data_IF_138794579705
#
_entry.id   IF_138794579705
#
_cell.length_a   1.000
_cell.length_b   1.000
_cell.length_c   1.000
_cell.angle_alpha   90.00
_cell.angle_beta   90.00
_cell.angle_gamma   90.00
#
_symmetry.space_group_name_H-M   'P 1'
#
loop_
_entity.id
_entity.type
_entity.pdbx_description
1 polymer ?
#
# COMPACT_ATOMS: atom_id res chain seq x y z
N UNK A 1 34.71 -22.66 12.72
CA UNK A 1 34.48 -20.95 12.96
C UNK A 1 33.67 -20.73 12.11
N UNK A 2 32.41 -20.10 12.21
CA UNK A 2 31.33 -19.73 11.45
C UNK A 2 31.69 -19.00 10.18
N UNK A 3 30.67 -19.55 9.17
CA UNK A 3 30.53 -18.18 8.38
C UNK A 3 28.61 -18.76 8.25
N UNK A 4 28.15 -17.80 9.13
CA UNK A 4 26.37 -16.97 9.38
C UNK A 4 26.52 -16.41 7.90
N UNK A 5 25.40 -16.89 7.42
CA UNK A 5 25.10 -15.96 5.92
C UNK A 5 24.60 -15.11 6.57
N UNK A 6 24.98 -13.56 6.24
CA UNK A 6 24.77 -12.13 6.19
C UNK A 6 23.16 -11.81 5.95
N UNK A 7 22.36 -11.70 6.50
CA UNK A 7 21.24 -11.08 6.91
C UNK A 7 21.02 -9.83 5.95
N UNK A 8 20.06 -10.20 4.95
CA UNK A 8 20.11 -9.16 3.88
C UNK A 8 18.30 -9.00 3.94
N UNK A 9 17.53 -7.86 3.37
CA UNK A 9 18.59 -6.51 3.81
C UNK A 9 17.58 -5.12 4.34
N UNK A 10 18.41 -4.38 4.81
CA UNK A 10 18.04 -2.78 4.83
C UNK A 10 17.12 -2.05 4.07
N UNK A 11 16.79 -2.72 2.95
CA UNK A 11 15.95 -1.92 2.18
C UNK A 11 14.23 -2.32 2.12
N UNK A 12 13.74 -3.68 2.05
CA UNK A 12 12.63 -3.78 3.14
C UNK A 12 11.89 -2.36 3.60
N UNK A 13 12.68 -2.09 4.21
CA UNK A 13 12.11 -1.80 5.33
C UNK A 13 11.65 -0.03 5.01
N UNK A 14 12.26 0.65 3.92
CA UNK A 14 12.22 2.04 3.34
C UNK A 14 11.15 2.08 1.99
N UNK A 15 11.02 0.83 2.16
CA UNK A 15 9.64 0.24 0.80
C UNK A 15 8.07 0.76 1.51
N UNK A 16 8.14 1.29 2.90
CA UNK A 16 6.65 1.41 3.19
C UNK A 16 6.81 3.36 3.55
N UNK A 17 7.60 3.79 3.23
CA UNK A 17 8.35 4.86 3.27
C UNK A 17 7.54 6.44 2.49
N UNK A 18 7.42 5.66 1.14
CA UNK A 18 6.60 6.70 0.31
C UNK A 18 4.83 6.39 -0.38
N UNK A 19 4.00 6.01 0.49
CA UNK A 19 2.99 6.35 -0.38
C UNK A 19 2.58 6.66 -1.07
N UNK A 20 3.29 8.00 -1.48
CA UNK A 20 3.06 9.26 -2.26
C UNK A 20 3.13 8.80 -3.82
N UNK A 21 4.33 7.87 -3.58
CA UNK A 21 4.96 7.16 -4.82
C UNK A 21 4.05 6.07 -5.56
N UNK A 22 3.63 5.14 -4.43
CA UNK A 22 2.92 4.31 -5.03
C UNK A 22 1.66 4.74 -5.11
N UNK A 23 0.85 5.27 -4.73
CA UNK A 23 -0.33 6.23 -4.89
C UNK A 23 -0.43 6.91 -6.66
N UNK A 24 0.78 7.81 -7.20
CA UNK A 24 1.23 8.89 -7.99
C UNK A 24 1.30 7.43 -9.12
N UNK A 25 1.74 5.90 -8.93
CA UNK A 25 1.87 4.97 -10.01
C UNK A 25 0.51 4.82 -10.08
N UNK A 26 -0.02 4.51 -9.20
CA UNK A 26 -1.76 4.19 -9.49
C UNK A 26 -2.88 5.28 -10.19
N UNK A 27 -2.02 6.30 -10.00
CA UNK A 27 -3.06 7.14 -10.69
C UNK A 27 -2.80 7.79 -11.87
N UNK A 28 -1.37 7.11 -12.41
CA UNK A 28 -0.44 7.28 -13.82
C UNK A 28 -1.07 6.28 -14.67
N UNK A 29 -1.87 5.25 -13.83
CA UNK A 29 -2.43 4.00 -14.44
C UNK A 29 -3.96 4.45 -14.81
N UNK A 30 -4.66 5.24 -14.12
CA UNK A 30 -5.94 5.96 -14.08
C UNK A 30 -6.09 6.54 -15.44
N UNK A 31 -4.56 7.80 -15.37
CA UNK A 31 -4.84 8.50 -16.96
C UNK A 31 -4.59 7.67 -18.01
N UNK A 32 -4.50 6.57 -17.52
CA UNK A 32 -4.13 5.70 -19.33
C UNK A 32 -5.56 4.82 -19.52
N UNK A 33 -6.58 5.07 -18.66
CA UNK A 33 -7.54 4.52 -19.29
C UNK A 33 -7.74 3.40 -18.07
N UNK A 34 -7.08 2.96 -16.87
CA UNK A 34 -7.60 2.00 -16.15
C UNK A 34 -8.70 2.42 -15.59
N UNK A 35 -10.03 1.63 -15.41
CA UNK A 35 -11.28 1.54 -13.99
C UNK A 35 -10.26 2.25 -12.50
N UNK A 36 -10.90 3.36 -11.88
CA UNK A 36 -10.58 3.62 -10.37
C UNK A 36 -11.13 2.42 -9.71
N UNK A 37 -11.87 1.95 -9.80
CA UNK A 37 -12.83 0.73 -8.90
C UNK A 37 -11.47 -0.59 -8.77
N UNK A 38 -11.16 -0.99 -10.07
CA UNK A 38 -10.19 -1.77 -10.26
C UNK A 38 -8.85 -1.83 -9.46
N UNK A 39 -8.46 -0.44 -9.56
CA UNK A 39 -7.13 -0.07 -8.89
C UNK A 39 -7.14 0.49 -7.20
N UNK A 40 -8.61 0.74 -7.24
CA UNK A 40 -8.61 0.33 -5.67
C UNK A 40 -8.62 -0.71 -4.45
N UNK A 41 -9.27 -1.74 -5.78
CA UNK A 41 -9.13 -3.20 -5.34
C UNK A 41 -7.72 -3.79 -5.67
N UNK A 42 -6.79 -3.20 -6.16
CA UNK A 42 -5.24 -3.82 -6.45
C UNK A 42 -4.72 -3.21 -4.87
N UNK A 43 -4.92 -1.66 -5.21
CA UNK A 43 -4.78 -1.35 -3.57
C UNK A 43 -5.06 -1.62 -2.50
N UNK A 44 -6.19 -1.81 -2.36
CA UNK A 44 -7.07 -2.12 -0.88
C UNK A 44 -6.31 -3.72 -0.62
N UNK A 45 -5.95 -3.50 0.66
CA UNK A 45 -5.72 -5.64 1.27
C UNK A 45 -6.85 -5.96 1.46
N UNK A 46 -7.27 -7.14 0.87
CA UNK A 46 -8.13 -7.58 0.86
C UNK A 46 -8.56 -8.41 2.45
N UNK A 47 -9.81 -8.49 3.13
CA UNK A 47 -10.07 -8.35 4.48
C UNK A 47 -9.81 -10.19 4.69
N UNK A 48 -10.07 -11.00 4.03
CA UNK A 48 -9.37 -12.44 3.97
C UNK A 48 -7.63 -12.13 4.39
N UNK A 49 -7.32 -11.37 4.30
CA UNK A 49 -6.01 -11.03 3.84
C UNK A 49 -5.51 -10.47 5.30
N UNK A 50 -6.14 -10.04 5.63
CA UNK A 50 -6.27 -8.95 7.23
C UNK A 50 -6.30 -10.16 7.89
N UNK A 51 -7.55 -10.74 8.11
CA UNK A 51 -7.47 -12.00 8.98
C UNK A 51 -6.56 -12.64 8.71
N UNK A 52 -5.84 -13.01 7.78
CA UNK A 52 -5.12 -14.57 8.08
C UNK A 52 -3.54 -13.46 8.37
N UNK A 53 -3.06 -12.36 7.97
CA UNK A 53 -2.05 -11.59 9.01
C UNK A 53 -2.44 -11.58 10.42
N UNK A 54 -3.68 -11.48 10.68
CA UNK A 54 -4.29 -11.41 12.13
C UNK A 54 -3.87 -12.58 13.15
N UNK A 55 -4.22 -13.89 12.33
CA UNK A 55 -3.59 -15.70 12.94
C UNK A 55 -2.69 -15.22 12.92
N UNK A 56 -1.96 -14.78 11.80
CA UNK A 56 -0.23 -15.36 11.83
C UNK A 56 0.20 -14.47 12.82
N UNK A 57 0.30 -13.18 13.48
CA UNK A 57 0.43 -12.22 14.26
C UNK A 57 0.14 -12.79 16.05
N UNK A 58 -0.57 -13.52 15.86
CA UNK A 58 -1.53 -14.44 16.89
C UNK A 58 -0.06 -15.26 17.24
N UNK A 59 0.12 -16.10 16.15
CA UNK A 59 0.92 -17.13 16.35
C UNK A 59 2.76 -16.76 16.23
N UNK A 60 2.75 -15.63 15.77
CA UNK A 60 4.46 -14.80 16.43
C UNK A 60 3.99 -13.84 16.45
N UNK A 61 3.78 -12.98 17.56
CA UNK A 61 3.97 -11.66 17.62
C UNK A 61 5.20 -10.79 17.36
N UNK A 62 6.40 -11.07 16.72
CA UNK A 62 7.38 -10.13 16.17
C UNK A 62 6.66 -9.93 14.86
N UNK A 63 5.26 -10.91 13.90
CA UNK A 63 5.15 -10.21 13.03
C UNK A 63 4.01 -9.20 13.17
N UNK A 64 3.37 -9.02 14.27
CA UNK A 64 2.64 -7.75 14.41
C UNK A 64 2.48 -6.71 13.92
N UNK A 65 3.56 -5.70 14.49
CA UNK A 65 4.40 -5.30 13.82
C UNK A 65 4.50 -4.70 12.42
N UNK A 66 5.16 -5.48 11.66
CA UNK A 66 5.39 -5.43 10.15
C UNK A 66 3.81 -5.46 9.59
N UNK A 67 2.95 -6.89 9.96
CA UNK A 67 1.42 -6.28 9.29
C UNK A 67 0.63 -5.41 9.51
N UNK A 68 0.55 -4.44 10.68
CA UNK A 68 0.24 -3.19 10.94
C UNK A 68 0.83 -2.39 10.17
N UNK A 69 2.52 -2.21 9.51
CA UNK A 69 2.58 -0.96 8.85
C UNK A 69 2.14 -1.34 7.57
N UNK A 70 2.14 -2.66 7.03
CA UNK A 70 2.39 -2.73 5.53
C UNK A 70 0.16 -2.66 5.41
N UNK A 71 -0.50 -2.84 6.10
CA UNK A 71 -1.85 -2.16 6.30
C UNK A 71 -2.04 -1.04 6.34
N UNK A 72 -1.54 -0.50 7.26
CA UNK A 72 -1.27 1.29 7.20
C UNK A 72 -0.83 1.98 6.60
N UNK A 73 0.68 1.49 5.71
CA UNK A 73 0.91 2.09 4.15
C UNK A 73 -0.31 1.36 3.16
N UNK A 74 -0.96 0.60 3.10
CA UNK A 74 -1.93 0.17 1.71
C UNK A 74 -2.93 1.30 1.87
N UNK A 75 -3.66 1.50 3.58
CA UNK A 75 -4.36 2.40 3.77
C UNK A 75 -4.14 4.36 3.26
N UNK A 76 -3.17 4.58 3.45
CA UNK A 76 -2.46 5.97 2.80
C UNK A 76 -2.22 5.75 1.43
N UNK A 77 -1.78 4.63 0.64
CA UNK A 77 -1.86 4.47 -0.51
C UNK A 77 -3.41 4.94 -1.08
N UNK A 78 -3.86 4.11 -1.03
CA UNK A 78 -5.38 4.32 -1.31
C UNK A 78 -6.26 5.62 -0.49
N UNK A 79 -6.13 5.80 0.24
CA UNK A 79 -6.74 7.47 0.46
C UNK A 79 -6.12 8.14 -0.01
N UNK A 80 -5.02 8.61 -0.68
CA UNK A 80 -3.82 9.16 -1.69
C UNK A 80 -4.82 9.15 -3.12
N UNK A 81 -4.49 8.05 -3.36
CA UNK A 81 -5.15 7.62 -4.89
C UNK A 81 -7.00 8.24 -4.75
N UNK A 82 -7.43 8.03 -3.82
CA UNK A 82 -9.03 8.23 -4.13
C UNK A 82 -9.02 10.09 -3.99
N UNK A 83 -8.17 10.63 -3.56
CA UNK A 83 -8.24 12.25 -3.29
C UNK A 83 -7.52 12.48 -4.60
N UNK A 84 -6.35 12.12 -5.10
CA UNK A 84 -6.34 12.45 -6.51
C UNK A 84 -7.30 12.28 -7.97
N UNK A 85 -7.84 10.63 -7.89
CA UNK A 85 -9.20 10.70 -8.76
C UNK A 85 -10.22 11.70 -8.65
N UNK A 86 -10.62 11.90 -7.04
CA UNK A 86 -11.48 12.74 -6.69
C UNK A 86 -11.11 14.21 -6.91
N UNK A 87 -10.35 14.69 -7.35
CA UNK A 87 -9.72 16.09 -7.57
C UNK A 87 -10.19 16.36 -9.04
N UNK A 88 -9.61 14.98 -9.71
CA UNK A 88 -9.68 15.32 -11.22
C UNK A 88 -11.15 14.96 -11.79
N UNK A 89 -12.35 15.08 -10.55
CA UNK A 89 -13.73 14.12 -10.94
C UNK A 89 -14.60 15.55 -11.24
N UNK A 90 -13.78 16.62 -9.86
CA UNK A 90 -14.42 18.02 -10.40
C UNK A 90 -14.04 18.84 -11.47
N UNK A 91 -15.11 19.16 -12.73
CA UNK A 91 -14.41 19.66 -13.40
C UNK A 91 -14.49 21.00 -13.11
N UNK A 92 -12.88 21.59 -12.85
CA UNK A 92 -12.39 23.36 -11.96
C UNK A 92 -13.00 23.78 -13.34
N UNK A 93 -14.11 24.23 -13.01
CA UNK A 93 -14.95 25.47 -14.20
C UNK A 93 -14.17 26.95 -13.80
N UNK A 94 -13.07 26.63 -14.06
CA UNK A 94 -12.57 28.27 -14.06
C UNK A 94 -13.20 29.49 -14.58
N UNK A 95 -14.14 30.50 -13.91
CA UNK A 95 -15.13 31.36 -13.77
C UNK A 95 -14.06 32.63 -14.09
#
# INVERSE_FOLDING_TARGET
>A
MATMPQFVPVEVVNDFDFPQREAAFFYGLFLRGHSPEQLRRDIEVPPAVLAKWHRDAERDPQLRDIFSRMADYRRHVLAIFDSLVGSDGLPKRVQ
#
